data_IF_977708122647
#
_entry.id   IF_977708122647
#
_cell.length_a   1.000
_cell.length_b   1.000
_cell.length_c   1.000
_cell.angle_alpha   90.00
_cell.angle_beta   90.00
_cell.angle_gamma   90.00
#
_symmetry.space_group_name_H-M   'P 1'
#
loop_
_entity.id
_entity.type
_entity.pdbx_description
1 polymer ?
#
# COMPACT_ATOMS: atom_id res chain seq x y z
N UNK A 1 37.86 14.68 18.74
CA UNK A 1 38.12 13.57 18.26
C UNK A 1 37.23 12.53 18.69
N UNK A 2 36.19 12.01 18.02
CA UNK A 2 35.13 11.37 18.83
C UNK A 2 35.46 10.01 19.57
N UNK A 3 35.25 9.79 20.30
CA UNK A 3 35.51 8.57 20.66
C UNK A 3 34.48 7.09 20.45
N UNK A 4 35.45 5.76 19.52
CA UNK A 4 34.83 5.23 18.60
C UNK A 4 33.94 4.34 19.65
N UNK A 5 33.71 4.37 21.35
CA UNK A 5 33.27 3.53 22.03
C UNK A 5 32.04 4.25 22.50
N UNK A 6 32.05 5.56 21.86
CA UNK A 6 30.42 5.98 22.44
C UNK A 6 29.37 6.14 21.95
N UNK A 7 29.15 5.15 21.12
CA UNK A 7 27.78 4.42 20.47
C UNK A 7 27.24 3.79 21.27
N UNK A 8 28.13 2.89 21.41
CA UNK A 8 27.90 1.34 22.31
C UNK A 8 27.83 1.50 23.89
N UNK A 9 28.35 2.08 24.41
CA UNK A 9 28.15 3.18 26.04
C UNK A 9 26.81 3.61 26.01
N UNK A 10 26.35 4.22 24.88
CA UNK A 10 25.21 4.82 25.22
C UNK A 10 23.98 3.98 25.19
N UNK A 11 24.20 3.15 23.84
CA UNK A 11 23.01 1.89 24.58
C UNK A 11 23.07 1.33 25.14
N UNK A 12 24.57 0.37 26.03
CA UNK A 12 23.97 -0.15 27.17
C UNK A 12 23.55 0.48 28.44
N UNK A 13 23.96 2.33 28.47
CA UNK A 13 23.76 2.97 29.40
C UNK A 13 22.09 2.66 29.31
N UNK A 14 21.32 2.77 28.31
CA UNK A 14 20.08 2.45 28.37
C UNK A 14 19.24 0.91 28.27
N UNK A 15 20.14 -0.12 28.37
CA UNK A 15 19.42 -1.27 28.64
C UNK A 15 19.27 -1.61 30.01
N UNK A 16 18.36 -2.11 30.91
CA UNK A 16 18.18 -2.20 32.25
C UNK A 16 19.00 -3.66 32.26
N UNK A 17 19.20 -4.35 31.09
CA UNK A 17 19.48 -6.08 31.64
C UNK A 17 21.29 -6.00 31.42
N UNK A 18 21.60 -4.94 31.80
CA UNK A 18 23.31 -4.96 31.77
C UNK A 18 23.79 -5.88 32.84
N UNK A 19 24.88 -6.78 32.59
CA UNK A 19 25.69 -7.85 33.03
C UNK A 19 26.40 -7.23 33.98
N UNK A 20 26.95 -7.46 35.04
CA UNK A 20 27.81 -6.83 36.18
C UNK A 20 29.26 -7.05 35.43
N UNK A 21 30.16 -7.47 35.09
CA UNK A 21 31.16 -7.66 34.30
C UNK A 21 31.23 -6.44 33.07
N UNK A 22 30.29 -5.86 32.45
CA UNK A 22 30.37 -4.78 31.42
C UNK A 22 30.11 -3.61 32.22
N UNK A 23 29.18 -3.42 33.48
CA UNK A 23 29.07 -2.29 34.56
C UNK A 23 30.72 -1.93 34.56
N UNK A 24 31.28 -2.58 35.25
CA UNK A 24 33.16 -2.76 35.65
C UNK A 24 33.65 -1.96 34.06
N UNK A 25 33.68 -2.54 33.01
CA UNK A 25 34.50 -2.20 32.00
C UNK A 25 34.42 -0.73 32.02
N UNK A 26 32.80 -0.38 31.77
CA UNK A 26 32.14 0.86 31.52
C UNK A 26 32.61 2.40 32.67
N UNK A 27 32.76 1.63 33.75
CA UNK A 27 33.60 2.34 35.09
C UNK A 27 34.88 2.83 34.45
N UNK A 28 35.36 1.98 34.16
CA UNK A 28 37.07 2.22 33.51
C UNK A 28 36.92 2.79 32.43
N UNK A 29 36.36 2.90 31.41
CA UNK A 29 36.46 4.38 29.80
C UNK A 29 35.84 5.25 30.54
N UNK A 30 34.95 5.13 31.93
CA UNK A 30 34.61 6.78 32.34
C UNK A 30 35.58 7.39 32.79
N UNK A 31 36.19 7.17 33.44
CA UNK A 31 37.45 6.99 34.32
C UNK A 31 38.49 8.08 33.37
N UNK A 32 38.11 7.54 32.00
CA UNK A 32 39.66 8.02 31.14
C UNK A 32 39.38 8.78 29.99
N UNK A 33 37.91 9.03 29.51
CA UNK A 33 36.88 9.46 29.10
C UNK A 33 35.99 10.53 29.61
N UNK A 34 36.53 12.03 28.87
CA UNK A 34 35.54 13.14 29.47
C UNK A 34 34.75 13.42 28.04
N UNK A 35 34.92 13.01 27.17
CA UNK A 35 33.80 13.23 25.89
C UNK A 35 32.47 12.35 26.49
N UNK A 36 32.59 11.13 26.58
CA UNK A 36 31.75 10.15 27.26
C UNK A 36 31.24 10.38 28.08
N UNK A 37 31.75 11.13 29.13
CA UNK A 37 30.77 11.58 30.14
C UNK A 37 30.10 12.87 30.13
N UNK A 38 30.51 13.41 29.19
CA UNK A 38 29.72 14.69 28.61
C UNK A 38 28.03 14.50 28.02
N UNK A 39 28.40 13.49 27.16
CA UNK A 39 27.44 12.90 26.48
C UNK A 39 26.70 12.07 27.12
N UNK A 40 26.46 11.26 28.42
CA UNK A 40 26.12 10.29 29.33
C UNK A 40 25.27 12.04 30.10
N UNK A 41 25.98 13.02 30.22
CA UNK A 41 25.04 14.11 31.11
C UNK A 41 23.94 14.89 30.28
N UNK A 42 23.98 15.02 28.73
CA UNK A 42 23.28 15.72 27.84
C UNK A 42 22.41 14.30 27.35
N UNK A 43 22.36 12.80 27.81
CA UNK A 43 21.19 11.99 28.31
C UNK A 43 20.36 12.05 29.50
N UNK A 44 21.12 12.25 30.15
CA UNK A 44 20.32 12.42 31.72
C UNK A 44 19.76 13.53 31.25
N UNK A 45 19.61 14.56 31.01
CA UNK A 45 18.57 15.88 30.44
C UNK A 45 17.29 15.12 29.86
N UNK A 46 17.26 13.74 29.32
CA UNK A 46 16.35 13.76 27.82
C UNK A 46 14.79 13.49 29.03
N UNK A 47 13.26 14.18 28.43
CA UNK A 47 12.67 14.18 29.67
C UNK A 47 12.44 12.87 29.93
N UNK A 48 11.68 12.74 30.97
CA UNK A 48 11.10 11.64 31.70
C UNK A 48 10.01 11.42 31.63
N UNK A 49 9.44 11.75 29.90
CA UNK A 49 8.19 11.20 29.79
C UNK A 49 8.68 10.06 28.50
N UNK A 50 9.97 9.75 28.72
CA UNK A 50 10.18 8.68 27.31
C UNK A 50 10.50 7.47 28.93
N UNK A 51 11.23 8.07 29.86
CA UNK A 51 10.67 6.60 30.79
C UNK A 51 9.73 6.32 31.37
N UNK A 52 8.55 7.01 30.77
CA UNK A 52 7.04 6.58 31.06
C UNK A 52 6.47 6.04 29.69
N UNK A 53 7.38 5.09 28.66
CA UNK A 53 7.14 4.54 27.62
C UNK A 53 6.67 3.21 28.18
N UNK A 54 5.12 2.77 28.87
CA UNK A 54 4.43 1.47 29.36
C UNK A 54 4.10 1.17 27.89
N UNK A 55 4.19 -0.15 28.14
CA UNK A 55 3.34 -1.15 26.68
C UNK A 55 1.90 -1.28 27.13
N UNK A 56 1.25 -0.14 26.24
CA UNK A 56 0.04 0.13 26.11
C UNK A 56 -0.54 -1.81 25.88
N UNK A 57 -1.59 -2.47 26.40
CA UNK A 57 -1.89 -3.53 25.75
C UNK A 57 -2.41 -2.93 24.51
N UNK A 58 -1.97 -4.12 23.29
CA UNK A 58 -2.27 -3.65 21.95
C UNK A 58 -3.83 -4.26 22.02
N UNK A 59 -4.77 -3.46 21.30
CA UNK A 59 -6.43 -3.37 21.31
C UNK A 59 -6.50 -4.88 21.30
N UNK A 60 -7.20 -5.74 21.71
CA UNK A 60 -7.74 -6.55 21.25
C UNK A 60 -8.28 -6.49 19.96
N UNK A 61 -8.01 -6.87 18.91
CA UNK A 61 -8.43 -6.62 17.71
C UNK A 61 -8.96 -8.54 17.68
N UNK A 62 -10.34 -8.64 18.24
CA UNK A 62 -10.77 -9.79 18.40
C UNK A 62 -11.29 -10.69 17.00
N UNK A 63 -10.85 -11.28 16.21
CA UNK A 63 -10.45 -11.51 14.50
C UNK A 63 -11.44 -12.46 15.11
N UNK A 64 -11.87 -12.74 16.33
CA UNK A 64 -13.15 -14.26 16.25
C UNK A 64 -14.67 -13.97 16.28
N UNK A 65 -14.43 -12.29 16.18
CA UNK A 65 -16.10 -11.54 16.20
C UNK A 65 -15.95 -11.58 14.24
N UNK A 66 -15.36 -11.26 13.65
CA UNK A 66 -15.36 -11.64 11.88
C UNK A 66 -15.44 -13.23 11.54
N UNK A 67 -15.20 -13.93 12.25
CA UNK A 67 -15.05 -15.61 11.77
C UNK A 67 -16.56 -16.19 12.38
N UNK A 68 -17.18 -15.82 13.33
CA UNK A 68 -18.38 -16.22 13.86
C UNK A 68 -19.71 -15.34 12.36
N UNK A 69 -19.45 -14.33 11.79
CA UNK A 69 -20.13 -13.58 10.92
C UNK A 69 -20.11 -14.99 9.38
N UNK A 70 -18.87 -15.44 9.66
CA UNK A 70 -18.70 -16.47 7.97
C UNK A 70 -19.31 -17.57 8.68
N UNK A 71 -19.29 -17.96 9.43
CA UNK A 71 -20.19 -19.09 9.72
C UNK A 71 -22.03 -19.29 9.57
N UNK A 72 -22.46 -17.74 9.56
CA UNK A 72 -23.78 -17.88 9.28
C UNK A 72 -24.08 -17.72 7.85
N UNK A 73 -23.24 -17.88 6.84
CA UNK A 73 -23.80 -17.99 5.63
C UNK A 73 -24.28 -19.62 5.86
N UNK A 74 -25.63 -19.60 5.93
CA UNK A 74 -26.34 -20.73 5.63
C UNK A 74 -26.32 -21.02 4.48
N UNK A 75 -26.06 -22.31 3.88
CA UNK A 75 -25.51 -22.75 2.97
C UNK A 75 -26.61 -22.55 1.91
N UNK A 76 -26.37 -21.74 0.85
CA UNK A 76 -27.26 -21.39 -0.21
C UNK A 76 -27.70 -23.05 -0.71
N UNK A 77 -29.07 -22.92 -0.94
CA UNK A 77 -29.42 -24.41 -1.46
C UNK A 77 -28.73 -25.05 -2.56
N UNK A 78 -28.03 -26.20 -2.58
CA UNK A 78 -27.39 -26.61 -3.92
C UNK A 78 -27.95 -27.14 -5.02
N UNK A 79 -28.43 -25.57 -5.61
CA UNK A 79 -29.14 -26.22 -7.00
C UNK A 79 -28.03 -26.24 -7.49
N UNK A 80 -27.62 -27.57 -8.03
CA UNK A 80 -26.43 -27.85 -9.07
C UNK A 80 -27.10 -28.42 -10.45
N UNK A 81 -27.29 -26.87 -11.46
CA UNK A 81 -27.47 -26.80 -12.23
C UNK A 81 -26.73 -27.05 -13.38
N UNK A 82 -26.44 -28.21 -12.95
CA UNK A 82 -25.72 -29.25 -14.14
C UNK A 82 -25.80 -28.66 -15.48
N UNK A 83 -25.56 -27.38 -15.90
CA UNK A 83 -24.97 -27.02 -17.06
C UNK A 83 -24.26 -27.72 -18.20
N UNK A 84 -24.29 -28.25 -19.53
CA UNK A 84 -23.90 -29.37 -19.83
C UNK A 84 -22.12 -28.90 -19.93
N UNK A 85 -21.22 -30.09 -20.22
CA UNK A 85 -19.84 -29.38 -20.11
C UNK A 85 -19.26 -28.20 -20.61
N UNK A 86 -20.16 -28.66 -21.42
CA UNK A 86 -19.31 -27.94 -23.03
C UNK A 86 -19.73 -26.43 -22.46
N UNK A 87 -21.30 -25.98 -21.56
CA UNK A 87 -21.47 -24.65 -21.75
C UNK A 87 -20.61 -24.40 -20.43
N UNK A 88 -19.83 -25.24 -19.48
CA UNK A 88 -19.48 -24.75 -18.21
C UNK A 88 -17.79 -24.34 -19.58
N UNK A 89 -17.57 -24.28 -20.35
CA UNK A 89 -16.35 -23.29 -20.81
C UNK A 89 -16.72 -22.57 -21.58
N UNK A 90 -17.90 -22.18 -21.50
CA UNK A 90 -18.19 -20.81 -22.15
C UNK A 90 -17.81 -19.51 -21.64
N UNK A 91 -17.31 -19.44 -19.85
CA UNK A 91 -16.71 -18.53 -19.66
C UNK A 91 -15.26 -17.98 -19.63
N UNK A 92 -14.95 -19.52 -19.79
CA UNK A 92 -13.23 -19.64 -19.85
C UNK A 92 -12.54 -19.42 -21.55
N UNK A 93 -13.55 -19.76 -22.70
CA UNK A 93 -13.62 -19.42 -23.76
C UNK A 93 -13.91 -18.13 -24.36
N UNK A 94 -14.56 -17.24 -23.61
CA UNK A 94 -15.12 -16.03 -23.38
C UNK A 94 -14.01 -15.00 -22.91
N UNK A 95 -13.20 -15.62 -22.06
CA UNK A 95 -12.35 -14.47 -21.71
C UNK A 95 -11.04 -15.15 -22.11
N UNK A 96 -10.48 -15.90 -23.11
CA UNK A 96 -9.55 -16.32 -23.70
C UNK A 96 -9.86 -15.51 -25.18
N UNK A 97 -11.06 -15.69 -25.43
CA UNK A 97 -11.27 -14.66 -26.39
C UNK A 97 -11.27 -13.02 -26.27
N UNK A 98 -11.67 -12.63 -25.41
CA UNK A 98 -11.21 -11.58 -24.83
C UNK A 98 -9.76 -10.68 -24.80
N UNK A 99 -9.04 -12.32 -24.07
CA UNK A 99 -7.75 -12.00 -23.87
C UNK A 99 -6.84 -11.36 -25.32
N UNK A 100 -7.22 -12.71 -25.86
CA UNK A 100 -6.82 -12.33 -27.51
C UNK A 100 -7.41 -11.19 -28.22
N UNK A 101 -8.43 -10.76 -28.39
CA UNK A 101 -8.63 -9.61 -28.39
C UNK A 101 -8.34 -8.34 -28.51
N UNK A 102 -7.68 -8.48 -26.53
CA UNK A 102 -7.09 -6.91 -26.17
C UNK A 102 -5.42 -7.13 -26.01
N UNK A 103 -4.84 -8.44 -26.78
CA UNK A 103 -3.83 -8.46 -27.27
C UNK A 103 -3.47 -7.95 -27.83
N UNK A 104 -4.13 -8.64 -29.47
CA UNK A 104 -4.29 -8.06 -30.63
C UNK A 104 -5.18 -6.36 -30.69
N UNK A 105 -5.50 -5.69 -30.05
CA UNK A 105 -5.26 -4.20 -30.41
C UNK A 105 -6.74 -4.27 -31.34
N UNK A 106 -7.44 -5.51 -31.23
CA UNK A 106 -8.70 -5.48 -32.12
C UNK A 106 -9.86 -4.40 -31.96
N UNK A 107 -10.19 -3.78 -33.13
CA UNK A 107 -11.20 -3.20 -33.46
C UNK A 107 -12.48 -3.15 -34.33
N UNK A 108 -13.50 -3.38 -34.14
CA UNK A 108 -14.85 -3.90 -34.24
C UNK A 108 -15.68 -2.85 -34.92
N UNK A 109 -16.13 -1.71 -35.53
CA UNK A 109 -16.64 -0.73 -36.23
C UNK A 109 -17.83 -1.29 -36.94
N UNK A 110 -18.84 -1.03 -36.30
CA UNK A 110 -20.10 -1.28 -37.15
C UNK A 110 -20.49 -0.29 -37.64
N UNK A 111 -20.41 0.08 -39.08
CA UNK A 111 -20.85 1.24 -39.82
C UNK A 111 -22.33 0.68 -40.71
N UNK A 112 -23.19 1.30 -41.15
CA UNK A 112 -24.04 1.48 -42.09
C UNK A 112 -23.59 0.45 -42.94
N UNK A 113 -22.60 0.19 -43.31
CA UNK A 113 -22.34 -0.25 -45.11
C UNK A 113 -21.35 -1.73 -44.38
N UNK A 114 -21.21 -2.31 -43.04
CA UNK A 114 -21.02 -3.74 -42.75
C UNK A 114 -19.95 -3.68 -41.76
N UNK A 115 -20.01 -5.04 -41.30
CA UNK A 115 -19.25 -4.96 -39.87
C UNK A 115 -17.49 -5.02 -40.16
N UNK A 116 -16.67 -3.89 -40.06
CA UNK A 116 -15.04 -3.83 -40.10
C UNK A 116 -14.67 -4.64 -39.29
N UNK A 117 -13.48 -5.58 -39.20
CA UNK A 117 -12.62 -5.71 -38.13
C UNK A 117 -10.80 -5.51 -38.49
N UNK A 118 -10.48 -4.79 -37.46
CA UNK A 118 -9.20 -4.13 -38.01
C UNK A 118 -8.27 -4.17 -36.83
N UNK A 119 -6.79 -5.35 -37.25
CA UNK A 119 -5.84 -5.70 -36.43
C UNK A 119 -5.12 -5.03 -36.30
N UNK A 120 -4.23 -4.59 -35.01
CA UNK A 120 -2.95 -3.74 -34.70
C UNK A 120 -3.09 -2.40 -35.00
N UNK A 121 -2.37 -1.68 -34.86
CA UNK A 121 -2.14 -0.25 -34.75
C UNK A 121 -1.78 -0.17 -36.05
N UNK A 122 -2.84 0.18 -36.80
CA UNK A 122 -2.56 0.32 -38.51
C UNK A 122 -3.57 2.03 -38.67
N UNK A 123 -3.45 2.51 -36.99
CA UNK A 123 -3.72 4.02 -37.14
C UNK A 123 -2.27 4.62 -37.14
N UNK A 124 -1.78 5.39 -37.98
CA UNK A 124 -1.15 6.78 -37.73
C UNK A 124 -2.27 7.63 -37.25
N UNK A 125 -2.21 7.12 -35.79
CA UNK A 125 -2.74 8.05 -34.35
C UNK A 125 -1.87 9.85 -34.74
N UNK A 126 -2.40 10.21 -36.16
CA UNK A 126 -1.28 11.52 -36.09
C UNK A 126 -1.55 12.54 -34.71
N UNK A 127 0.00 12.05 -34.59
CA UNK A 127 0.44 13.18 -32.91
C UNK A 127 -0.28 14.52 -32.79
N UNK A 128 -0.29 15.32 -34.16
CA UNK A 128 -1.33 16.05 -33.59
C UNK A 128 -2.94 16.47 -33.34
N UNK A 129 -3.79 14.79 -33.64
CA UNK A 129 -5.11 14.70 -33.12
C UNK A 129 -5.06 13.85 -31.54
N UNK A 130 -4.09 13.47 -31.17
CA UNK A 130 -3.51 13.23 -29.72
C UNK A 130 -3.49 14.63 -29.17
N UNK A 131 -2.31 15.42 -29.38
CA UNK A 131 -2.24 16.49 -28.85
C UNK A 131 -3.12 17.41 -28.81
N UNK A 132 -3.85 17.79 -29.70
CA UNK A 132 -5.13 18.90 -29.79
C UNK A 132 -6.39 18.17 -28.90
N UNK A 133 -6.56 16.61 -28.50
CA UNK A 133 -7.48 15.66 -27.64
C UNK A 133 -6.85 15.90 -26.27
N UNK A 134 -5.22 16.28 -25.71
CA UNK A 134 -4.60 16.49 -24.60
C UNK A 134 -4.71 18.00 -24.27
N UNK A 135 -4.60 18.67 -25.18
CA UNK A 135 -5.10 19.97 -24.74
C UNK A 135 -6.46 20.49 -24.23
N UNK A 136 -7.26 20.30 -25.19
CA UNK A 136 -8.59 20.27 -24.87
C UNK A 136 -9.14 19.92 -23.68
N UNK A 137 -8.70 18.73 -23.71
CA UNK A 137 -8.55 17.84 -21.52
C UNK A 137 -8.18 18.64 -20.84
N UNK A 138 -7.07 19.09 -20.94
CA UNK A 138 -6.33 20.00 -20.10
C UNK A 138 -6.73 21.28 -19.70
N UNK A 139 -7.38 22.04 -20.56
CA UNK A 139 -8.38 23.05 -20.38
C UNK A 139 -9.72 22.75 -19.86
N UNK A 140 -10.23 21.65 -19.94
CA UNK A 140 -11.08 21.57 -19.98
C UNK A 140 -11.21 21.49 -17.91
N UNK A 141 -9.67 20.51 -17.29
CA UNK A 141 -9.44 20.44 -16.04
C UNK A 141 -9.10 21.87 -15.32
N UNK A 142 -8.62 23.01 -16.02
CA UNK A 142 -8.30 24.32 -15.47
C UNK A 142 -9.39 24.97 -15.38
N UNK A 143 -10.26 24.81 -16.21
CA UNK A 143 -12.04 25.39 -16.19
C UNK A 143 -12.76 24.86 -15.00
N UNK A 144 -12.93 23.45 -14.75
CA UNK A 144 -13.62 23.47 -13.60
C UNK A 144 -12.20 23.46 -12.38
N UNK A 145 -11.00 23.24 -12.31
CA UNK A 145 -10.28 23.37 -11.26
C UNK A 145 -10.39 25.00 -11.01
N UNK A 146 -10.62 25.96 -11.78
CA UNK A 146 -11.06 27.62 -11.39
C UNK A 146 -11.98 27.71 -10.72
N UNK A 147 -13.22 26.97 -11.44
CA UNK A 147 -14.62 27.26 -11.34
C UNK A 147 -14.94 26.49 -9.66
N UNK A 148 -14.42 25.18 -9.40
CA UNK A 148 -14.26 25.25 -8.07
C UNK A 148 -13.22 25.91 -7.14
N UNK A 149 -12.10 26.24 -7.55
CA UNK A 149 -11.55 27.59 -6.54
C UNK A 149 -11.81 28.35 -6.17
N UNK A 150 -12.97 28.87 -7.29
CA UNK A 150 -14.26 30.22 -7.19
C UNK A 150 -14.83 29.95 -6.10
N UNK A 151 -15.48 28.62 -6.45
CA UNK A 151 -17.04 28.88 -5.73
C UNK A 151 -16.36 28.51 -3.61
N UNK A 152 -14.98 27.08 -3.86
CA UNK A 152 -14.71 27.57 -2.75
C UNK A 152 -13.96 28.96 -2.30
N UNK A 153 -13.47 29.74 -2.64
CA UNK A 153 -13.03 31.43 -2.44
C UNK A 153 -14.73 31.93 -2.35
N UNK A 154 -15.90 31.88 -2.77
CA UNK A 154 -16.73 32.67 -2.71
C UNK A 154 -17.55 32.25 -1.69
N UNK A 155 -17.48 30.54 -0.99
CA UNK A 155 -18.16 30.10 0.33
C UNK A 155 -16.74 30.48 1.62
N UNK A 156 -15.52 30.44 1.11
CA UNK A 156 -14.64 30.97 2.44
C UNK A 156 -14.23 32.40 2.17
N UNK A 157 -14.66 33.25 1.43
CA UNK A 157 -14.20 34.36 1.29
C UNK A 157 -14.66 35.46 2.38
N UNK A 158 -16.01 35.00 2.64
CA UNK A 158 -16.55 35.59 4.03
C UNK A 158 -16.25 34.93 5.68
N UNK A 159 -15.66 34.03 5.39
CA UNK A 159 -15.38 33.20 6.93
C UNK A 159 -14.01 32.58 6.65
N UNK A 160 -12.73 33.48 6.43
CA UNK A 160 -11.98 33.32 5.78
C UNK A 160 -10.78 32.42 6.77
N UNK A 161 -10.99 32.58 8.41
CA UNK A 161 -10.17 31.80 9.57
C UNK A 161 -10.65 30.39 9.29
N UNK A 162 -12.33 30.46 9.79
CA UNK A 162 -12.35 29.26 10.35
C UNK A 162 -12.98 28.02 9.15
N UNK A 163 -13.29 28.39 8.20
CA UNK A 163 -13.23 27.65 7.09
C UNK A 163 -11.85 26.87 6.39
N UNK A 164 -10.67 27.94 6.47
CA UNK A 164 -9.44 27.46 6.29
C UNK A 164 -9.00 26.12 7.24
N UNK A 165 -9.23 26.38 8.41
CA UNK A 165 -9.01 25.56 9.06
C UNK A 165 -10.12 24.21 9.01
N UNK A 166 -10.98 24.50 9.01
CA UNK A 166 -11.86 22.89 7.99
C UNK A 166 -11.49 22.22 6.89
N UNK A 167 -11.01 23.04 5.97
CA UNK A 167 -10.50 22.56 5.20
C UNK A 167 -9.16 21.97 5.01
N UNK A 168 -8.85 22.93 5.99
CA UNK A 168 -6.99 22.06 6.46
C UNK A 168 -7.14 20.82 6.79
N UNK A 169 -8.66 20.75 7.82
CA UNK A 169 -8.38 19.39 8.68
C UNK A 169 -9.21 18.27 7.46
N UNK A 170 -10.23 18.93 6.95
CA UNK A 170 -10.16 17.68 5.89
C UNK A 170 -9.11 17.26 5.25
N UNK A 171 -8.28 18.17 4.54
CA UNK A 171 -6.98 17.34 3.70
C UNK A 171 -6.32 16.48 5.03
N UNK A 172 -5.88 16.78 6.11
CA UNK A 172 -5.29 16.04 7.16
C UNK A 172 -5.97 15.04 7.08
N UNK A 173 -7.25 14.96 6.79
CA UNK A 173 -7.86 13.86 7.54
C UNK A 173 -8.02 12.88 5.99
N UNK A 174 -8.05 13.36 4.90
CA UNK A 174 -8.13 12.51 3.27
C UNK A 174 -6.43 12.28 3.35
N UNK A 175 -6.02 12.60 4.11
CA UNK A 175 -4.08 12.26 3.89
C UNK A 175 -4.03 10.99 4.89
N UNK A 176 -4.68 11.24 5.76
CA UNK A 176 -4.57 9.86 6.98
C UNK A 176 -4.73 8.31 5.76
N UNK A 177 -6.27 8.92 5.33
CA UNK A 177 -7.26 7.88 4.95
C UNK A 177 -6.13 7.02 3.53
N UNK A 178 -5.38 7.91 2.72
CA UNK A 178 -4.48 7.91 1.39
C UNK A 178 -3.44 6.90 1.63
N UNK A 179 -2.83 7.28 3.16
CA UNK A 179 -1.46 6.45 4.17
C UNK A 179 -2.33 5.21 3.93
N UNK A 180 -3.52 4.68 4.60
CA UNK A 180 -3.95 3.67 5.28
C UNK A 180 -4.41 2.77 3.71
N UNK A 181 -5.12 3.90 2.63
CA UNK A 181 -4.95 2.81 1.72
C UNK A 181 -4.04 2.28 1.10
N UNK A 182 -3.13 3.27 1.10
CA UNK A 182 -1.58 2.72 0.26
C UNK A 182 -0.69 1.28 1.16
N UNK A 183 -0.71 1.35 2.44
CA UNK A 183 -0.34 0.26 3.25
C UNK A 183 -1.23 -0.87 3.10
N UNK A 184 -2.59 -0.60 3.32
CA UNK A 184 -3.64 -2.28 2.95
C UNK A 184 -3.07 -2.54 1.29
N UNK A 185 -2.51 -1.81 0.27
CA UNK A 185 -2.67 -1.74 -0.68
C UNK A 185 -1.01 -2.73 -1.00
N UNK A 186 0.33 -2.40 -0.19
CA UNK A 186 1.28 -2.81 -0.11
C UNK A 186 0.89 -4.34 0.92
N UNK A 187 0.36 -4.49 1.76
CA UNK A 187 -0.01 -5.61 2.38
C UNK A 187 -0.39 -6.57 1.59
N UNK A 188 -1.24 -5.87 0.57
CA UNK A 188 -2.30 -7.51 -0.39
C UNK A 188 -0.80 -8.12 -1.48
N UNK A 189 0.15 -7.03 -1.64
CA UNK A 189 1.05 -6.99 -2.23
C UNK A 189 2.19 -8.30 -2.01
N UNK A 190 2.43 -8.18 -0.46
CA UNK A 190 2.97 -9.10 -0.05
C UNK A 190 2.32 -10.14 0.19
N UNK A 191 1.67 -10.57 0.55
CA UNK A 191 0.68 -11.51 0.56
C UNK A 191 0.42 -12.19 -0.67
N UNK A 192 0.00 -11.75 -2.14
CA UNK A 192 0.33 -11.91 -3.21
C UNK A 192 1.24 -12.83 -3.48
N UNK A 193 2.49 -12.50 -3.09
CA UNK A 193 4.16 -12.28 -3.26
C UNK A 193 4.31 -13.62 -2.32
N UNK A 194 3.70 -13.67 -1.50
CA UNK A 194 4.09 -15.13 -0.39
C UNK A 194 3.54 -16.36 -0.88
N UNK A 195 2.29 -16.14 -1.32
CA UNK A 195 0.90 -17.07 -2.18
C UNK A 195 1.54 -17.38 -3.73
N UNK A 196 2.52 -16.61 -4.47
CA UNK A 196 3.01 -17.03 -5.47
C UNK A 196 4.20 -17.68 -5.36
N UNK A 197 5.17 -17.46 -4.49
CA UNK A 197 6.38 -18.06 -4.01
C UNK A 197 5.83 -19.78 -3.60
N UNK A 198 4.81 -20.12 -2.28
CA UNK A 198 4.13 -20.98 -2.13
C UNK A 198 3.91 -22.18 -3.14
N UNK A 199 3.33 -21.32 -4.26
CA UNK A 199 2.34 -22.29 -5.24
C UNK A 199 3.22 -22.57 -5.95
N UNK A 200 5.12 -22.15 -5.95
CA UNK A 200 6.31 -22.22 -7.22
C UNK A 200 6.62 -23.86 -6.23
N UNK A 201 7.07 -23.42 -4.97
CA UNK A 201 7.28 -24.79 -4.41
C UNK A 201 6.45 -25.48 -4.70
N UNK A 202 5.28 -25.51 -4.25
CA UNK A 202 4.38 -26.56 -4.19
C UNK A 202 4.32 -27.26 -5.82
N UNK A 203 4.47 -26.68 -7.13
CA UNK A 203 4.83 -26.90 -8.17
C UNK A 203 6.11 -27.81 -8.53
N UNK A 204 7.34 -26.98 -8.05
CA UNK A 204 8.79 -27.84 -7.61
C UNK A 204 8.37 -28.82 -7.08
N UNK A 205 7.96 -29.33 -6.11
CA UNK A 205 8.32 -30.43 -5.34
C UNK A 205 7.18 -31.25 -5.80
N UNK A 206 6.27 -31.27 -6.48
CA UNK A 206 5.27 -32.32 -7.30
C UNK A 206 6.03 -32.91 -8.56
N UNK A 207 6.98 -31.59 -8.89
CA UNK A 207 7.80 -32.36 -10.36
C UNK A 207 9.00 -33.29 -9.88
N UNK A 208 9.67 -32.93 -8.70
CA UNK A 208 10.40 -33.48 -8.61
C UNK A 208 9.89 -34.95 -7.60
N UNK A 209 8.51 -35.58 -7.13
CA UNK A 209 8.65 -36.72 -7.09
C UNK A 209 7.79 -37.30 -7.96
N UNK A 210 7.78 -36.79 -9.47
CA UNK A 210 7.41 -37.33 -10.89
C UNK A 210 8.59 -37.95 -11.63
N UNK A 211 9.53 -37.33 -11.18
CA UNK A 211 10.75 -37.62 -11.52
C UNK A 211 11.66 -39.08 -10.51
N UNK A 212 11.24 -39.03 -9.87
CA UNK A 212 11.69 -40.38 -8.93
C UNK A 212 11.09 -42.03 -9.53
N UNK A 213 12.03 -42.86 -10.27
CA UNK A 213 11.99 -43.43 -10.37
C UNK A 213 12.01 -45.21 -8.70
#
# INVERSE_FOLDING_TARGET
MSCPNTPEIIADHCDPSSTPEFLQRHKTHLEHCLQCQQELLLLKSVPPGLLRWQPQPVPDWDRSAMVKTASIRKSLPNRARTLPLIAQWLPVAASLVLTVFVFSQARLDVTEQGWSLSFGTSSTLNAQQLNDYLTAYSQSQQEETRAWVQTALKIHGESTADSVYQWMTYMEQQRELDVQRMEAGFEQLLDRDFQTVDSVRQLASYVMYQVAP
#
